data_IF_201449456740
#
_entry.id   IF_201449456740
#
_cell.length_a   1.000
_cell.length_b   1.000
_cell.length_c   1.000
_cell.angle_alpha   90.00
_cell.angle_beta   90.00
_cell.angle_gamma   90.00
#
_symmetry.space_group_name_H-M   'P 1'
#
loop_
_entity.id
_entity.type
_entity.pdbx_description
1 polymer ?
#
# COMPACT_ATOMS: atom_id res chain seq x y z
N UNK A 1 19.95 57.45 28.39
CA UNK A 1 19.29 56.71 28.60
C UNK A 1 18.29 56.25 27.36
N UNK A 2 18.45 54.98 26.73
CA UNK A 2 17.99 53.89 27.33
C UNK A 2 16.60 53.21 26.92
N UNK A 3 16.66 52.82 25.39
CA UNK A 3 15.94 51.86 24.74
C UNK A 3 15.80 50.80 26.19
N UNK A 4 14.75 50.47 26.47
CA UNK A 4 13.74 49.16 26.96
C UNK A 4 13.46 48.60 25.85
N UNK A 5 14.45 47.29 26.37
CA UNK A 5 14.33 45.79 25.08
C UNK A 5 12.96 44.94 25.90
N UNK A 6 12.51 43.68 25.21
CA UNK A 6 12.02 42.76 25.09
C UNK A 6 10.67 42.91 24.82
N UNK A 7 10.09 42.49 23.91
CA UNK A 7 8.76 41.77 23.41
C UNK A 7 9.23 40.29 22.57
N UNK A 8 9.86 39.64 23.26
CA UNK A 8 10.17 38.58 22.60
C UNK A 8 8.78 37.76 21.59
N UNK A 9 9.22 38.53 20.22
CA UNK A 9 8.36 37.78 19.14
C UNK A 9 8.27 36.33 19.43
N UNK A 10 6.52 36.07 19.91
CA UNK A 10 6.22 34.64 20.04
C UNK A 10 6.47 33.81 18.86
N UNK A 11 7.81 32.70 19.35
CA UNK A 11 8.26 31.72 18.51
C UNK A 11 6.94 31.67 17.63
N UNK A 12 6.65 31.99 16.58
CA UNK A 12 5.40 31.42 15.50
C UNK A 12 5.98 30.17 15.57
N UNK A 13 5.08 28.81 16.06
CA UNK A 13 4.58 27.21 15.68
C UNK A 13 5.48 27.03 14.17
N UNK A 14 7.28 26.57 14.55
CA UNK A 14 7.68 25.62 13.98
C UNK A 14 8.75 24.11 14.62
N UNK A 15 7.64 23.92 15.68
CA UNK A 15 8.00 22.50 16.10
C UNK A 15 7.26 21.59 14.94
N UNK A 16 8.52 21.10 14.29
CA UNK A 16 8.49 20.11 13.45
C UNK A 16 7.40 18.80 13.14
N UNK A 17 6.77 18.51 12.55
CA UNK A 17 5.51 18.01 12.34
C UNK A 17 6.45 16.43 12.15
N UNK A 18 6.54 15.97 13.65
CA UNK A 18 6.95 14.67 13.90
C UNK A 18 5.97 13.52 13.95
N UNK A 19 4.59 14.15 13.94
CA UNK A 19 3.66 13.46 13.64
C UNK A 19 2.37 13.27 12.39
N UNK A 20 1.61 12.75 11.87
CA UNK A 20 0.71 12.22 11.03
C UNK A 20 -0.94 13.46 11.52
N UNK A 21 -1.02 14.43 10.80
CA UNK A 21 -2.41 14.87 11.00
C UNK A 21 -3.69 14.03 10.07
N UNK A 22 -3.08 12.50 9.71
CA UNK A 22 -4.44 11.73 9.36
C UNK A 22 -3.84 10.14 9.54
N UNK A 23 -4.85 9.45 9.62
CA UNK A 23 -5.18 8.33 9.70
C UNK A 23 -4.59 7.44 8.65
N UNK A 24 -4.11 6.27 8.84
CA UNK A 24 -3.51 5.47 7.99
C UNK A 24 -4.92 4.97 6.74
N UNK A 25 -6.14 4.88 7.53
CA UNK A 25 -7.21 4.95 6.36
C UNK A 25 -7.52 6.23 5.65
N UNK A 26 -6.99 7.87 5.49
CA UNK A 26 -7.23 8.67 4.53
C UNK A 26 -5.79 8.42 3.65
N UNK A 27 -5.37 7.43 4.07
CA UNK A 27 -3.94 7.20 2.83
C UNK A 27 -4.83 6.29 1.17
N UNK A 28 -4.79 7.23 0.65
CA UNK A 28 -4.88 6.32 -0.85
C UNK A 28 -4.52 5.27 -1.14
N UNK A 29 -5.56 4.27 -1.44
CA UNK A 29 -5.44 2.95 -1.85
C UNK A 29 -4.85 2.74 -3.35
N UNK A 30 -3.50 2.13 -3.07
CA UNK A 30 -2.61 1.79 -3.94
C UNK A 30 -2.63 -0.21 -4.04
N UNK A 31 -3.26 -0.33 -5.38
CA UNK A 31 -3.31 -1.64 -5.48
C UNK A 31 -1.66 -2.39 -5.40
N UNK A 32 -0.51 -1.64 -6.59
CA UNK A 32 0.79 -1.93 -6.39
C UNK A 32 1.63 -2.19 -4.65
N UNK A 33 1.59 -1.02 -4.35
CA UNK A 33 1.68 -1.02 -2.51
C UNK A 33 1.23 -2.59 -2.08
N UNK A 34 -0.08 -2.72 -1.86
CA UNK A 34 -0.61 -3.84 -1.18
C UNK A 34 -0.24 -5.61 -2.18
N UNK A 35 0.43 -5.75 -3.38
CA UNK A 35 0.47 -6.51 -3.98
C UNK A 35 2.21 -6.42 -3.19
N UNK A 36 3.23 -5.36 -3.60
CA UNK A 36 4.77 -5.91 -3.40
C UNK A 36 4.13 -5.82 -1.87
N UNK A 37 3.26 -5.77 -0.33
CA UNK A 37 3.19 -6.03 0.61
C UNK A 37 2.74 -7.41 0.98
N UNK A 38 1.87 -7.86 0.30
CA UNK A 38 1.37 -9.44 0.28
C UNK A 38 2.74 -10.26 -0.68
N UNK A 39 3.39 -9.82 -1.22
CA UNK A 39 4.89 -10.52 -1.56
C UNK A 39 5.61 -10.27 -0.79
N UNK A 40 5.74 -9.82 0.26
CA UNK A 40 7.04 -10.08 1.22
C UNK A 40 6.85 -10.56 2.55
N UNK A 41 5.34 -10.34 2.67
CA UNK A 41 4.71 -11.36 3.48
C UNK A 41 4.73 -13.05 3.15
N UNK A 42 4.12 -13.21 1.92
CA UNK A 42 4.13 -14.58 1.67
C UNK A 42 6.12 -15.22 1.30
N UNK A 43 7.04 -14.81 1.03
CA UNK A 43 8.57 -14.38 0.29
C UNK A 43 9.40 -13.84 1.17
N UNK A 44 9.30 -13.75 2.25
CA UNK A 44 10.01 -12.66 2.93
C UNK A 44 11.76 -13.25 2.64
N UNK A 45 12.67 -11.95 2.33
CA UNK A 45 13.74 -12.05 2.30
C UNK A 45 14.38 -12.59 2.89
N UNK A 46 15.22 -13.55 2.45
CA UNK A 46 16.01 -14.50 3.28
C UNK A 46 17.30 -14.16 4.21
N UNK A 47 17.78 -12.54 3.96
CA UNK A 47 18.20 -11.94 5.08
C UNK A 47 17.04 -11.01 5.59
N UNK A 48 16.34 -11.17 6.64
CA UNK A 48 16.07 -9.88 7.50
C UNK A 48 16.69 -9.02 7.11
N UNK A 49 16.30 -7.43 7.39
CA UNK A 49 17.24 -6.25 6.49
C UNK A 49 18.46 -6.80 7.88
N UNK A 50 19.51 -6.75 7.67
CA UNK A 50 20.61 -6.81 8.87
C UNK A 50 19.85 -5.87 10.40
N UNK A 51 20.21 -6.15 11.39
CA UNK A 51 19.75 -4.75 12.25
C UNK A 51 20.33 -3.77 12.01
N UNK A 52 19.71 -3.38 11.18
CA UNK A 52 20.41 -1.79 10.98
C UNK A 52 19.74 -0.84 12.28
N UNK A 53 20.70 -1.01 13.36
CA UNK A 53 21.06 -0.14 14.05
C UNK A 53 20.30 1.38 13.89
N UNK A 54 19.27 1.77 14.55
CA UNK A 54 18.28 2.44 14.01
C UNK A 54 19.12 4.22 14.12
N UNK A 55 19.25 4.69 12.88
CA UNK A 55 20.10 5.88 12.59
C UNK A 55 20.41 6.80 14.18
N UNK A 56 21.51 6.46 14.77
CA UNK A 56 21.88 7.11 16.08
C UNK A 56 21.50 8.55 16.65
N UNK A 57 20.86 9.64 15.58
CA UNK A 57 20.22 10.50 15.89
C UNK A 57 19.04 10.77 14.69
N UNK A 58 17.74 11.26 14.76
CA UNK A 58 17.31 11.67 13.56
C UNK A 58 17.81 12.52 12.75
N UNK A 59 18.94 12.29 11.71
CA UNK A 59 18.39 13.28 10.74
C UNK A 59 16.90 13.87 10.27
N UNK A 60 16.96 14.82 9.85
CA UNK A 60 16.04 15.69 9.97
C UNK A 60 14.84 14.51 8.97
N UNK A 61 13.86 14.02 10.23
CA UNK A 61 13.00 13.19 9.03
C UNK A 61 12.09 13.54 8.36
N UNK A 62 12.05 13.01 6.61
CA UNK A 62 11.89 13.36 5.99
C UNK A 62 10.30 13.81 6.16
N UNK A 63 9.39 14.98 5.26
CA UNK A 63 8.60 15.82 5.21
C UNK A 63 7.89 14.72 4.23
N UNK A 64 6.98 14.15 4.66
CA UNK A 64 5.82 13.59 3.85
C UNK A 64 4.39 13.74 3.80
N UNK A 65 3.76 14.26 2.62
CA UNK A 65 2.42 14.70 2.49
C UNK A 65 2.08 13.39 2.12
N UNK A 66 0.17 13.43 2.34
CA UNK A 66 -0.59 12.53 2.16
C UNK A 66 -0.82 12.18 0.79
N UNK A 67 -0.58 13.17 -0.17
CA UNK A 67 -0.64 12.85 -1.29
C UNK A 67 0.39 12.53 -2.08
N UNK A 68 1.44 12.13 -1.37
CA UNK A 68 2.17 11.09 -2.04
C UNK A 68 2.45 9.63 -1.09
N UNK A 69 1.54 9.44 -0.15
CA UNK A 69 1.76 8.40 -0.06
C UNK A 69 0.55 7.26 -0.75
N UNK A 70 0.48 5.98 -0.74
CA UNK A 70 1.85 5.35 -0.30
C UNK A 70 2.82 5.15 -0.56
N UNK A 71 3.62 5.42 -0.25
CA UNK A 71 5.45 4.96 -0.67
C UNK A 71 6.13 3.76 -1.10
N UNK A 72 6.76 3.39 -2.36
CA UNK A 72 6.94 1.80 -2.91
C UNK A 72 8.26 1.31 -1.62
N UNK A 73 7.98 0.25 -1.71
CA UNK A 73 8.97 -0.57 -0.21
C UNK A 73 10.18 -0.04 -0.57
N UNK A 74 10.46 -0.08 -2.07
CA UNK A 74 12.04 0.32 -2.26
C UNK A 74 12.81 1.65 -1.79
N UNK A 75 11.88 2.64 -1.32
CA UNK A 75 11.61 4.04 -1.49
C UNK A 75 13.38 4.21 -0.50
N UNK A 76 14.44 5.05 -0.63
CA UNK A 76 15.00 5.43 -0.26
C UNK A 76 15.16 6.19 1.18
N UNK A 77 13.95 6.88 1.60
CA UNK A 77 13.60 7.24 3.27
C UNK A 77 12.81 6.50 3.70
N UNK A 78 13.04 5.21 3.56
CA UNK A 78 12.48 3.97 4.25
C UNK A 78 14.02 3.71 4.81
N UNK A 79 14.22 3.77 6.43
CA UNK A 79 15.59 3.71 6.85
C UNK A 79 15.15 2.96 8.89
N UNK A 80 13.97 2.87 8.79
CA UNK A 80 13.49 2.60 10.13
C UNK A 80 13.17 1.04 10.00
N UNK A 81 13.17 0.42 10.94
CA UNK A 81 12.81 -1.11 11.42
C UNK A 81 10.81 -1.00 11.33
N UNK A 82 10.62 -2.58 10.71
CA UNK A 82 8.82 -2.35 10.86
C UNK A 82 9.32 -4.11 11.41
N UNK A 83 8.02 -4.37 11.79
CA UNK A 83 7.69 -5.40 12.50
C UNK A 83 7.90 -6.39 11.04
N UNK A 84 7.65 -6.19 9.89
CA UNK A 84 7.21 -7.07 8.91
C UNK A 84 8.67 -7.19 8.05
N UNK A 85 9.15 -8.62 7.95
CA UNK A 85 10.43 -8.84 7.40
C UNK A 85 10.57 -7.80 6.08
N UNK A 86 12.02 -7.50 6.04
CA UNK A 86 12.05 -6.39 4.54
C UNK A 86 11.92 -5.22 4.81
N UNK A 87 10.34 -5.09 5.45
CA UNK A 87 9.89 -3.64 4.92
C UNK A 87 10.81 -3.03 6.19
N UNK A 88 11.34 -1.82 5.63
CA UNK A 88 11.69 -0.47 6.51
C UNK A 88 10.50 0.77 6.58
N UNK A 89 10.50 1.52 7.70
CA UNK A 89 9.46 3.08 7.88
C UNK A 89 10.07 3.66 7.07
N UNK A 90 9.98 4.46 7.42
CA UNK A 90 10.25 6.26 6.93
C UNK A 90 10.62 7.23 8.26
N UNK A 91 9.34 6.46 9.08
CA UNK A 91 9.47 7.12 10.92
C UNK A 91 9.94 5.86 12.33
N UNK A 92 10.12 6.06 13.17
CA UNK A 92 9.92 5.62 14.19
C UNK A 92 8.55 5.33 14.75
N UNK A 93 8.18 3.74 14.64
CA UNK A 93 6.69 3.95 15.07
C UNK A 93 5.43 4.71 13.93
N UNK A 94 6.13 4.64 12.65
CA UNK A 94 5.31 5.62 11.51
C UNK A 94 4.73 4.22 10.57
N UNK A 95 3.84 4.71 9.57
CA UNK A 95 2.59 3.79 9.07
C UNK A 95 3.73 2.87 8.29
N UNK A 96 2.92 1.91 7.33
CA UNK A 96 3.83 1.14 6.86
C UNK A 96 3.89 1.34 5.37
N UNK A 97 2.77 2.33 4.93
CA UNK A 97 2.60 2.95 3.53
C UNK A 97 3.31 3.98 3.55
N UNK A 98 4.30 4.68 4.74
CA UNK A 98 5.37 5.28 4.65
C UNK A 98 4.46 6.86 5.92
N UNK A 99 4.93 7.93 6.02
CA UNK A 99 5.03 9.08 6.85
C UNK A 99 4.91 8.86 8.36
N UNK A 100 5.15 9.97 9.32
CA UNK A 100 4.99 9.65 10.55
C UNK A 100 3.68 9.00 11.29
N UNK A 101 3.62 8.34 12.39
CA UNK A 101 2.74 7.43 13.13
C UNK A 101 1.88 8.76 13.77
N UNK A 102 0.66 8.62 14.40
CA UNK A 102 -0.01 9.74 15.04
C UNK A 102 0.58 9.95 16.61
N UNK A 103 0.24 11.29 17.12
CA UNK A 103 0.99 11.79 18.22
C UNK A 103 0.33 10.85 19.27
N UNK A 104 1.73 10.17 20.02
CA UNK A 104 0.75 9.58 21.45
C UNK A 104 0.02 10.09 22.44
N UNK A 105 -0.48 11.31 22.52
CA UNK A 105 -1.40 12.60 22.80
C UNK A 105 -2.86 11.79 22.14
N UNK A 106 -2.74 11.60 21.27
CA UNK A 106 -4.01 12.03 20.26
C UNK A 106 -4.51 9.92 20.18
N UNK A 107 -3.13 9.09 20.28
CA UNK A 107 -3.99 8.23 20.30
C UNK A 107 -4.69 7.26 21.28
N UNK A 108 -5.45 6.91 20.96
CA UNK A 108 -6.81 6.83 22.16
C UNK A 108 -6.56 4.83 22.14
N UNK A 109 -5.69 4.38 20.90
CA UNK A 109 -5.57 3.08 21.15
C UNK A 109 -4.43 2.63 22.15
N UNK A 110 -3.26 3.09 22.16
CA UNK A 110 -3.03 2.63 23.29
C UNK A 110 -3.35 2.76 24.97
N UNK A 111 -4.46 3.40 25.18
CA UNK A 111 -5.05 3.58 26.50
C UNK A 111 -6.07 2.38 26.36
N UNK A 112 -6.60 1.97 25.39
CA UNK A 112 -7.42 0.91 24.85
C UNK A 112 -6.76 -0.68 24.79
N UNK A 113 -5.76 -0.45 24.57
CA UNK A 113 -4.46 -2.08 24.74
C UNK A 113 -4.65 -2.03 25.74
N UNK A 114 -4.07 -0.96 26.46
CA UNK A 114 -3.54 -1.34 28.05
C UNK A 114 -4.93 -1.76 29.08
N UNK A 115 -5.69 -1.21 28.80
CA UNK A 115 -7.35 -1.69 29.36
C UNK A 115 -7.68 -3.03 29.26
N UNK A 116 -7.59 -3.39 27.82
CA UNK A 116 -8.17 -4.99 27.49
C UNK A 116 -7.34 -5.65 27.81
N UNK A 117 -6.35 -5.49 27.96
CA UNK A 117 -4.60 -6.87 28.13
C UNK A 117 -4.46 -6.76 29.82
N UNK A 118 -5.06 -5.61 30.34
CA UNK A 118 -5.17 -5.61 31.79
C UNK A 118 -3.37 -5.52 32.22
N UNK A 119 -2.92 -4.81 31.47
CA UNK A 119 -1.28 -4.39 31.54
C UNK A 119 -0.69 -3.55 32.97
N UNK A 120 0.22 -3.78 33.75
CA UNK A 120 0.29 -3.09 34.77
C UNK A 120 1.80 -2.99 35.17
N UNK A 121 2.43 -4.04 33.94
CA UNK A 121 4.06 -3.54 34.08
C UNK A 121 4.52 -3.72 32.67
N UNK A 122 5.72 -2.63 32.62
CA UNK A 122 6.10 -2.85 31.46
C UNK A 122 6.56 -3.84 30.58
N UNK A 123 7.07 -5.13 31.55
CA UNK A 123 7.60 -6.55 30.86
C UNK A 123 6.44 -6.99 30.35
N UNK A 124 5.21 -7.11 30.99
CA UNK A 124 4.39 -7.35 30.34
C UNK A 124 3.68 -6.57 29.22
N UNK A 125 3.70 -5.41 29.23
CA UNK A 125 3.44 -4.70 28.12
C UNK A 125 4.05 -5.25 26.58
N UNK A 126 5.95 -5.15 27.00
CA UNK A 126 6.67 -5.81 25.59
C UNK A 126 6.19 -7.06 25.01
N UNK A 127 5.93 -7.95 26.06
CA UNK A 127 5.65 -9.45 25.78
C UNK A 127 4.31 -9.62 25.14
N UNK A 128 3.26 -9.18 25.65
CA UNK A 128 1.84 -8.90 24.88
C UNK A 128 2.06 -7.97 23.45
N UNK A 129 2.94 -6.85 23.45
CA UNK A 129 2.43 -6.33 22.17
C UNK A 129 3.34 -7.22 20.88
N UNK A 130 4.84 -8.05 21.67
CA UNK A 130 5.59 -9.14 20.91
C UNK A 130 4.32 -10.20 20.33
N UNK A 131 3.70 -10.28 21.20
CA UNK A 131 2.51 -11.56 20.72
C UNK A 131 1.34 -10.96 19.93
N UNK A 132 1.05 -10.07 20.03
CA UNK A 132 0.06 -9.30 19.00
C UNK A 132 0.22 -8.65 17.75
N UNK A 133 1.39 -8.55 17.93
CA UNK A 133 2.14 -8.36 16.46
C UNK A 133 2.26 -9.51 15.74
N UNK A 134 3.06 -10.52 16.40
CA UNK A 134 2.76 -11.70 15.93
C UNK A 134 1.88 -12.47 15.20
N UNK A 135 0.44 -11.94 15.95
CA UNK A 135 -0.49 -13.07 15.60
C UNK A 135 -1.44 -12.07 14.23
N UNK A 136 -0.70 -10.65 14.16
CA UNK A 136 -1.24 -9.45 13.08
C UNK A 136 -0.82 -9.74 11.73
N UNK A 137 0.48 -9.93 11.91
CA UNK A 137 1.49 -10.56 11.07
C UNK A 137 0.96 -12.17 10.38
N UNK A 138 0.59 -12.76 11.14
CA UNK A 138 -0.34 -14.33 10.71
C UNK A 138 -1.39 -13.92 9.70
N UNK A 139 -1.95 -13.06 10.40
CA UNK A 139 -3.52 -12.45 9.45
C UNK A 139 -2.95 -12.01 8.44
N UNK A 140 -2.18 -11.08 8.46
CA UNK A 140 -1.91 -10.31 7.27
C UNK A 140 -1.46 -11.32 6.32
N UNK A 141 -0.74 -12.09 6.54
CA UNK A 141 -0.13 -13.00 5.69
C UNK A 141 -1.91 -14.26 5.02
N UNK A 142 -2.69 -14.40 5.89
CA UNK A 142 -3.50 -15.12 5.16
C UNK A 142 -4.48 -14.25 4.20
N UNK A 143 -4.44 -12.93 4.87
CA UNK A 143 -5.10 -11.86 4.29
C UNK A 143 -4.01 -11.82 2.58
N UNK A 144 -3.09 -11.94 3.19
CA UNK A 144 -1.74 -12.01 1.80
C UNK A 144 -2.15 -13.18 0.59
N UNK A 145 -2.48 -14.42 0.60
CA UNK A 145 -2.63 -15.49 0.43
C UNK A 145 -3.63 -15.54 -0.40
N UNK A 146 -5.26 -14.95 0.47
CA UNK A 146 -6.07 -14.80 -0.20
C UNK A 146 -6.47 -13.89 -1.37
N UNK A 147 -5.61 -12.90 -1.47
CA UNK A 147 -5.35 -11.87 -2.65
C UNK A 147 -4.62 -12.44 -3.53
N UNK A 148 -3.41 -13.27 -2.94
CA UNK A 148 -3.14 -14.20 -4.88
C UNK A 148 -4.17 -14.94 -5.24
N UNK A 149 -4.53 -15.53 -4.57
CA UNK A 149 -5.47 -16.35 -5.29
C UNK A 149 -6.23 -15.80 -5.91
N UNK A 150 -7.65 -14.81 -5.42
CA UNK A 150 -7.93 -13.24 -6.28
C UNK A 150 -7.29 -13.09 -7.24
N UNK A 151 -5.88 -12.97 -7.19
CA UNK A 151 -5.65 -12.41 -8.55
C UNK A 151 -5.36 -13.08 -9.77
N UNK A 152 -4.84 -14.81 -9.04
CA UNK A 152 -4.21 -15.95 -9.75
C UNK A 152 -6.23 -15.89 -10.80
N UNK A 153 -6.94 -15.76 -9.77
CA UNK A 153 -8.34 -16.16 -10.62
C UNK A 153 -9.09 -14.94 -11.39
N UNK A 154 -8.58 -13.57 -11.26
CA UNK A 154 -9.00 -12.66 -11.88
C UNK A 154 -7.99 -12.56 -13.10
N UNK A 155 -6.85 -13.33 -13.25
CA UNK A 155 -5.87 -13.19 -14.58
C UNK A 155 -6.48 -14.42 -15.61
N UNK A 156 -7.27 -15.47 -14.98
CA UNK A 156 -7.69 -16.60 -15.36
C UNK A 156 -8.93 -16.54 -16.26
N UNK A 157 -9.55 -15.14 -15.39
CA UNK A 157 -11.19 -15.18 -15.92
C UNK A 157 -10.62 -13.77 -17.22
N UNK A 158 -9.61 -12.79 -17.33
CA UNK A 158 -9.27 -12.51 -18.12
C UNK A 158 -8.80 -12.78 -18.86
N UNK A 159 -8.03 -14.00 -19.59
CA UNK A 159 -7.61 -14.76 -20.39
C UNK A 159 -8.92 -15.52 -21.17
N UNK A 160 -10.01 -15.83 -19.90
CA UNK A 160 -10.96 -16.25 -20.89
C UNK A 160 -11.98 -15.48 -21.43
N UNK A 161 -11.89 -13.96 -20.90
CA UNK A 161 -12.54 -12.83 -21.75
C UNK A 161 -11.66 -12.86 -23.16
N UNK A 162 -10.53 -12.42 -22.89
CA UNK A 162 -10.02 -12.03 -24.31
C UNK A 162 -10.00 -13.57 -25.50
N UNK A 163 -9.99 -14.52 -24.72
CA UNK A 163 -10.32 -15.86 -25.81
C UNK A 163 -11.83 -15.71 -26.30
N UNK A 164 -12.53 -15.65 -25.77
CA UNK A 164 -14.37 -15.33 -26.43
C UNK A 164 -14.41 -13.98 -27.51
N UNK A 165 -13.33 -12.79 -27.18
CA UNK A 165 -13.53 -11.68 -27.84
C UNK A 165 -12.99 -12.30 -28.96
N UNK A 166 -11.47 -12.74 -28.80
CA UNK A 166 -10.71 -12.95 -30.25
C UNK A 166 -12.32 -14.45 -31.06
N UNK A 167 -12.59 -15.59 -30.65
CA UNK A 167 -13.54 -16.01 -31.25
C UNK A 167 -14.77 -15.20 -32.11
N UNK A 168 -15.45 -14.40 -31.16
CA UNK A 168 -16.12 -13.45 -31.44
C UNK A 168 -15.82 -12.07 -33.05
N UNK A 169 -14.56 -12.00 -32.72
CA UNK A 169 -14.13 -11.29 -33.86
C UNK A 169 -13.66 -11.95 -34.99
N UNK A 170 -13.26 -13.21 -34.81
CA UNK A 170 -13.42 -14.45 -36.14
C UNK A 170 -14.16 -15.15 -36.88
N UNK A 171 -15.80 -15.00 -35.97
CA UNK A 171 -16.85 -15.26 -36.47
C UNK A 171 -17.57 -14.16 -37.15
N UNK A 172 -17.27 -12.41 -36.77
CA UNK A 172 -17.87 -11.34 -37.50
C UNK A 172 -16.95 -11.20 -38.73
N UNK A 173 -15.43 -11.89 -38.92
CA UNK A 173 -15.29 -11.97 -40.27
C UNK A 173 -15.59 -13.07 -40.89
N UNK A 174 -15.67 -14.07 -40.43
CA UNK A 174 -16.44 -15.23 -41.15
C UNK A 174 -17.67 -14.20 -41.82
N UNK A 175 -18.60 -13.97 -41.16
CA UNK A 175 -19.72 -13.51 -41.81
C UNK A 175 -19.63 -12.70 -42.54
N UNK A 176 -18.86 -11.52 -42.11
CA UNK A 176 -18.35 -10.19 -43.20
C UNK A 176 -18.05 -10.82 -44.67
N UNK A 177 -17.24 -11.76 -44.66
CA UNK A 177 -17.02 -12.30 -45.85
C UNK A 177 -18.04 -12.75 -46.62
N UNK A 178 -18.54 -14.14 -45.70
CA UNK A 178 -19.85 -14.85 -46.21
C UNK A 178 -21.34 -13.29 -47.08
N UNK A 179 -21.11 -12.17 -46.20
CA UNK A 179 -22.26 -11.24 -46.82
C UNK A 179 -21.18 -10.73 -47.90
N UNK A 180 -20.49 -10.56 -48.14
CA UNK A 180 -19.69 -9.57 -48.94
C UNK A 180 -19.62 -10.63 -50.38
N UNK A 181 -19.12 -12.48 -50.21
CA UNK A 181 -19.21 -12.73 -51.44
C UNK A 181 -21.11 -13.11 -51.82
N UNK A 182 -22.16 -13.61 -50.68
CA UNK A 182 -23.24 -13.18 -51.63
C UNK A 182 -23.52 -11.84 -52.21
N UNK A 183 -23.48 -10.90 -52.25
CA UNK A 183 -23.57 -9.39 -52.76
C UNK A 183 -23.02 -9.52 -53.84
N UNK A 184 -21.77 -10.26 -54.15
CA UNK A 184 -21.20 -9.80 -55.27
C UNK A 184 -21.60 -11.50 -55.96
N UNK A 185 -22.03 -12.28 -55.82
CA UNK A 185 -23.03 -13.38 -56.82
C UNK A 185 -24.47 -12.90 -57.07
N UNK A 186 -25.10 -12.15 -56.33
CA UNK A 186 -26.13 -11.43 -56.53
C UNK A 186 -25.82 -10.01 -58.11
N UNK A 187 -24.92 -9.40 -57.82
CA UNK A 187 -24.36 -8.60 -58.81
C UNK A 187 -24.06 -9.31 -60.11
N UNK A 188 -23.41 -10.24 -59.71
CA UNK A 188 -23.07 -10.52 -61.12
C UNK A 188 -24.18 -11.72 -62.23
N UNK A 189 -24.89 -11.97 -61.17
CA UNK A 189 -26.87 -11.75 -61.15
C UNK A 189 -27.39 -11.57 -62.47
N UNK A 190 -27.02 -10.32 -61.83
CA UNK A 190 -27.99 -9.41 -62.20
C UNK A 190 -27.46 -8.78 -63.81
N UNK A 191 -26.05 -8.77 -63.95
CA UNK A 191 -25.25 -8.19 -64.88
C UNK A 191 -25.22 -9.07 -66.37
N UNK A 192 -26.17 -10.37 -65.79
CA UNK A 192 -26.24 -10.92 -66.94
C UNK A 192 -27.69 -11.23 -67.38
N UNK A 193 -28.14 -10.38 -66.58
CA UNK A 193 -29.60 -10.66 -66.65
C UNK A 193 -30.47 -9.22 -67.68
N UNK A 194 -29.38 -8.36 -67.42
CA UNK A 194 -29.83 -7.10 -67.94
C UNK A 194 -28.56 -6.84 -69.52
#
# INVERSE_FOLDING_TARGET
MAQLPGTPKSPSDSQGHHHASYLPRDIPYSSTFEDEIASLLLTPPSDPSPGMSAPSSPSSLPSLDLSSLPLPITDPRRKYPSPIPGLLLTHPGGYLEGGPGISPSEDEFAGHFVAEHGIRDAETLQRVVVEEIEKQVEVARERARARRRAREKNEGIESEVRAMEEQLQLEMRVLGKARERAREKRERRDRKRG
#
